data_IF_465144993422
#
_entry.id   IF_465144993422
#
_cell.length_a   1.000
_cell.length_b   1.000
_cell.length_c   1.000
_cell.angle_alpha   90.00
_cell.angle_beta   90.00
_cell.angle_gamma   90.00
#
_symmetry.space_group_name_H-M   'P 1'
#
loop_
_entity.id
_entity.type
_entity.pdbx_description
1 polymer ?
#
# COMPACT_ATOMS: atom_id res chain seq x y z
N UNK A 1 -15.86 23.91 -0.93
CA UNK A 1 -14.61 22.54 -0.74
C UNK A 1 -14.37 21.75 -0.99
N UNK A 2 -12.92 22.06 -1.07
CA UNK A 2 -12.64 20.56 -2.00
C UNK A 2 -12.77 19.44 -1.22
N UNK A 3 -13.54 18.86 -1.19
CA UNK A 3 -13.89 17.20 -0.88
C UNK A 3 -13.07 16.77 -1.54
N UNK A 4 -12.13 15.85 -0.44
CA UNK A 4 -10.89 14.92 -0.84
C UNK A 4 -11.86 13.37 -1.16
N UNK A 5 -11.50 13.34 -2.35
CA UNK A 5 -12.14 11.51 -2.40
C UNK A 5 -12.00 10.55 -1.27
N UNK A 6 -13.15 10.05 -1.23
CA UNK A 6 -13.12 8.47 0.11
C UNK A 6 -12.67 7.16 -0.87
N UNK A 7 -11.67 7.13 0.34
CA UNK A 7 -11.12 5.76 -0.05
C UNK A 7 -11.96 4.60 0.20
N UNK A 8 -11.50 3.46 -0.75
CA UNK A 8 -11.84 1.66 -1.06
C UNK A 8 -10.75 0.78 -1.07
N UNK A 9 -11.10 -0.09 -0.02
CA UNK A 9 -9.55 -0.45 0.37
C UNK A 9 -9.98 -2.30 0.13
N UNK A 10 -9.58 -2.25 -1.30
CA UNK A 10 -10.00 -3.53 -1.60
C UNK A 10 -8.69 -4.61 -1.20
N UNK A 11 -8.82 -6.16 -0.27
CA UNK A 11 -8.14 -6.81 0.68
C UNK A 11 -8.01 -7.89 -0.64
N UNK A 12 -7.03 -8.46 -0.92
CA UNK A 12 -6.48 -10.06 -1.40
C UNK A 12 -6.46 -10.88 -0.19
N UNK A 13 -6.94 -12.17 -0.36
CA UNK A 13 -6.73 -13.23 0.47
C UNK A 13 -4.85 -13.65 1.41
N UNK A 14 -4.01 -12.64 0.52
CA UNK A 14 -2.77 -12.76 1.13
C UNK A 14 -2.06 -11.94 2.24
N UNK A 15 -3.05 -10.48 1.78
CA UNK A 15 -3.21 -9.31 2.51
C UNK A 15 -4.00 -9.81 3.77
N UNK A 16 -5.16 -10.25 3.73
CA UNK A 16 -6.27 -10.83 5.02
C UNK A 16 -5.12 -12.01 5.62
N UNK A 17 -4.47 -13.18 5.04
CA UNK A 17 -3.91 -13.79 5.96
C UNK A 17 -2.49 -13.67 6.73
N UNK A 18 -1.64 -12.20 6.65
CA UNK A 18 -0.82 -11.71 7.28
C UNK A 18 -1.07 -10.76 8.48
N UNK A 19 -2.82 -10.45 7.81
CA UNK A 19 -3.12 -9.24 9.24
C UNK A 19 -3.52 -10.02 10.36
N UNK A 20 -3.88 -8.79 11.51
CA UNK A 20 -4.50 -9.31 12.25
C UNK A 20 -5.65 -8.41 13.30
N UNK A 21 -6.84 -8.93 13.72
CA UNK A 21 -7.89 -8.07 13.89
C UNK A 21 -7.32 -6.79 14.46
N UNK A 22 -6.38 -6.52 15.33
CA UNK A 22 -6.56 -5.40 15.90
C UNK A 22 -5.99 -4.17 14.34
N UNK A 23 -5.46 -4.91 13.43
CA UNK A 23 -4.78 -4.10 12.17
C UNK A 23 -5.82 -3.85 11.07
N UNK A 24 -7.00 -4.98 11.00
CA UNK A 24 -8.16 -4.63 10.12
C UNK A 24 -9.06 -3.62 10.70
N UNK A 25 -9.24 -4.06 12.03
CA UNK A 25 -9.96 -2.60 12.78
C UNK A 25 -9.28 -0.91 12.44
N UNK A 26 -7.89 -1.18 12.61
CA UNK A 26 -7.60 0.16 12.25
C UNK A 26 -7.53 0.77 10.40
N UNK A 27 -8.09 -0.57 10.11
CA UNK A 27 -7.83 -0.26 8.57
C UNK A 27 -9.46 0.67 7.67
N UNK A 28 -10.32 0.00 8.93
CA UNK A 28 -11.27 0.59 8.58
C UNK A 28 -12.03 2.26 9.03
N UNK A 29 -10.50 2.89 9.47
CA UNK A 29 -10.90 3.99 9.78
C UNK A 29 -9.73 4.85 8.61
N UNK A 30 -9.32 4.51 7.61
CA UNK A 30 -8.96 4.57 6.37
C UNK A 30 -9.68 4.81 5.49
N UNK A 31 -11.03 3.84 5.57
CA UNK A 31 -11.45 3.96 4.32
C UNK A 31 -12.75 2.77 4.52
N UNK A 32 -13.56 2.90 3.62
CA UNK A 32 -14.69 1.56 3.27
C UNK A 32 -13.66 0.17 2.95
N UNK A 33 -13.53 -0.88 3.68
CA UNK A 33 -13.22 -1.75 3.63
C UNK A 33 -13.76 -2.86 2.71
N UNK A 34 -12.53 -3.56 1.77
CA UNK A 34 -14.42 -4.59 1.31
C UNK A 34 -12.86 -6.09 0.60
N UNK A 35 -14.00 -6.89 0.68
CA UNK A 35 -12.97 -8.18 -0.02
C UNK A 35 -14.17 -9.14 -0.81
N UNK A 36 -13.51 -9.59 -2.10
CA UNK A 36 -14.64 -10.22 -3.05
C UNK A 36 -15.21 -11.29 -2.35
N UNK A 37 -16.10 -12.04 -2.58
CA UNK A 37 -16.80 -12.89 -2.91
C UNK A 37 -15.73 -14.01 -2.82
N UNK A 38 -15.15 -14.58 -3.73
CA UNK A 38 -13.97 -15.78 -3.48
C UNK A 38 -12.89 -15.34 -2.65
N UNK A 39 -12.89 -14.23 -2.08
CA UNK A 39 -11.55 -13.99 -1.07
C UNK A 39 -12.23 -14.35 0.28
N UNK A 40 -13.40 -14.03 0.44
CA UNK A 40 -14.45 -14.53 1.92
C UNK A 40 -14.43 -15.88 1.70
N UNK A 41 -14.73 -16.54 0.24
CA UNK A 41 -15.08 -18.15 0.38
C UNK A 41 -13.66 -18.66 0.78
N UNK A 42 -12.76 -18.20 0.11
CA UNK A 42 -11.31 -19.09 0.20
C UNK A 42 -10.94 -18.79 1.97
N UNK A 43 -11.36 -17.43 2.29
CA UNK A 43 -11.10 -17.76 3.76
C UNK A 43 -11.93 -18.54 4.35
N UNK A 44 -13.04 -18.98 4.23
CA UNK A 44 -14.19 -19.91 4.98
C UNK A 44 -13.34 -21.68 5.03
N UNK A 45 -13.13 -21.59 3.41
CA UNK A 45 -12.51 -22.45 3.19
C UNK A 45 -11.15 -22.86 4.10
N UNK A 46 -10.53 -22.13 4.30
CA UNK A 46 -9.17 -21.95 5.35
C UNK A 46 -9.31 -22.01 6.45
N UNK A 47 -10.65 -22.25 7.54
CA UNK A 47 -10.81 -22.26 8.48
C UNK A 47 -11.17 -23.95 9.20
N UNK A 48 -10.84 -24.47 8.15
CA UNK A 48 -11.18 -26.19 8.29
C UNK A 48 -9.79 -26.40 7.41
N UNK A 49 -9.24 -26.19 6.14
CA UNK A 49 -8.41 -26.87 5.11
C UNK A 49 -7.10 -25.93 4.88
N UNK A 50 -6.78 -25.41 6.00
CA UNK A 50 -5.68 -24.61 6.07
C UNK A 50 -4.15 -25.85 5.91
N UNK A 51 -3.04 -25.34 5.07
CA UNK A 51 -1.54 -26.28 5.02
C UNK A 51 -1.20 -26.41 6.23
N UNK A 52 -1.02 -25.12 7.09
CA UNK A 52 -1.16 -25.02 8.43
C UNK A 52 -1.80 -24.43 9.17
N UNK A 53 -1.38 -24.62 10.48
CA UNK A 53 -2.11 -23.99 11.40
C UNK A 53 -2.35 -22.58 11.61
N UNK A 54 -1.17 -22.15 11.82
CA UNK A 54 -1.32 -20.63 11.77
C UNK A 54 -2.20 -20.02 10.28
N UNK A 55 -2.04 -20.31 9.35
CA UNK A 55 -3.02 -20.23 8.60
C UNK A 55 -4.96 -20.41 8.77
N UNK A 56 -4.69 -21.71 9.24
CA UNK A 56 -6.25 -21.76 9.99
C UNK A 56 -6.76 -21.01 11.07
N UNK A 57 -5.57 -20.41 11.85
CA UNK A 57 -5.89 -19.74 13.27
C UNK A 57 -6.37 -17.88 12.38
N UNK A 58 -5.60 -17.50 11.95
CA UNK A 58 -5.67 -16.12 11.12
C UNK A 58 -7.14 -16.38 10.30
N UNK A 59 -7.67 -17.41 9.49
CA UNK A 59 -8.69 -17.56 8.80
C UNK A 59 -10.03 -17.70 9.63
N UNK A 60 -9.81 -18.14 10.96
CA UNK A 60 -10.69 -18.25 11.42
C UNK A 60 -10.86 -16.77 12.75
N UNK A 61 -9.82 -16.47 13.05
CA UNK A 61 -9.80 -14.56 13.02
C UNK A 61 -10.68 -13.80 12.35
N UNK A 62 -10.02 -13.90 11.18
CA UNK A 62 -11.00 -12.99 10.41
C UNK A 62 -12.50 -13.49 10.11
N UNK A 63 -12.57 -14.91 9.70
CA UNK A 63 -14.12 -15.03 9.67
C UNK A 63 -15.21 -15.07 10.76
N UNK A 64 -14.73 -14.43 12.14
CA UNK A 64 -14.92 -14.18 13.63
C UNK A 64 -15.07 -12.46 13.17
N UNK A 65 -14.08 -11.77 12.48
CA UNK A 65 -14.51 -10.36 13.10
C UNK A 65 -15.03 -10.00 11.94
N UNK A 66 -15.15 -10.47 10.66
CA UNK A 66 -15.74 -9.59 9.26
C UNK A 66 -17.38 -9.58 10.08
N UNK A 67 -18.61 -9.95 10.64
CA UNK A 67 -19.76 -9.79 10.47
C UNK A 67 -19.84 -9.01 11.66
N UNK A 68 -19.00 -8.43 12.21
CA UNK A 68 -19.28 -7.21 13.01
C UNK A 68 -18.10 -5.58 12.50
N UNK A 69 -17.67 -6.03 11.64
CA UNK A 69 -16.70 -5.42 11.39
C UNK A 69 -16.76 -4.35 10.41
N UNK A 70 -17.98 -4.11 9.93
CA UNK A 70 -18.69 -3.17 8.80
C UNK A 70 -17.68 -3.17 7.84
N UNK A 71 -17.02 -3.87 7.16
CA UNK A 71 -16.00 -4.42 5.88
C UNK A 71 -17.43 -5.29 4.98
N UNK A 72 -17.52 -4.95 3.67
CA UNK A 72 -18.33 -5.31 3.02
C UNK A 72 -17.73 -6.14 1.92
N UNK A 73 -18.56 -7.28 1.56
CA UNK A 73 -18.27 -8.18 0.11
C UNK A 73 -18.99 -7.63 -0.93
N UNK A 74 -17.88 -6.96 -1.73
CA UNK A 74 -18.26 -6.72 -3.25
C UNK A 74 -18.40 -7.80 -4.41
N UNK A 75 -19.61 -7.44 -4.81
CA UNK A 75 -19.99 -8.26 -6.10
C UNK A 75 -20.23 -7.40 -7.38
N UNK A 76 -19.25 -6.33 -7.16
CA UNK A 76 -18.36 -5.85 -8.52
C UNK A 76 -17.72 -6.26 -9.13
N UNK A 77 -17.76 -6.83 -10.29
CA UNK A 77 -16.76 -7.68 -11.72
C UNK A 77 -16.95 -6.83 -12.37
N UNK A 78 -16.02 -6.48 -13.38
CA UNK A 78 -15.66 -6.24 -14.82
C UNK A 78 -14.87 -6.49 -15.56
N UNK A 79 -14.92 -6.90 -16.70
CA UNK A 79 -14.17 -7.17 -17.80
C UNK A 79 -12.88 -6.35 -17.98
N UNK A 80 -11.67 -6.58 -18.47
CA UNK A 80 -10.57 -5.69 -18.92
C UNK A 80 -9.73 -6.60 -20.04
N UNK A 81 -9.54 -6.15 -20.63
CA UNK A 81 -8.45 -7.23 -21.96
C UNK A 81 -7.28 -7.54 -21.03
N UNK A 82 -6.48 -7.24 -20.10
CA UNK A 82 -5.27 -7.56 -19.51
C UNK A 82 -5.87 -8.41 -18.17
N UNK A 83 -6.86 -8.76 -17.74
CA UNK A 83 -8.33 -9.30 -17.15
C UNK A 83 -8.24 -10.52 -17.32
N UNK A 84 -7.59 -11.36 -18.29
CA UNK A 84 -7.94 -12.93 -18.87
C UNK A 84 -7.18 -13.80 -18.00
N UNK A 85 -7.76 -14.79 -18.24
CA UNK A 85 -7.05 -16.14 -17.65
C UNK A 85 -5.79 -16.18 -18.90
N UNK A 86 -4.68 -16.90 -18.85
CA UNK A 86 -3.78 -17.56 -19.94
C UNK A 86 -4.94 -18.05 -20.39
N UNK A 87 -4.18 -18.42 -21.96
CA UNK A 87 -5.78 -19.32 -22.88
C UNK A 87 -4.47 -20.87 -22.43
N UNK A 88 -5.23 -21.61 -22.39
CA UNK A 88 -5.40 -22.82 -22.60
C UNK A 88 -4.63 -23.42 -21.42
N UNK A 89 -4.33 -22.49 -20.21
CA UNK A 89 -4.17 -23.46 -18.81
C UNK A 89 -5.21 -23.39 -18.00
N UNK A 90 -5.43 -24.46 -17.15
CA UNK A 90 -6.31 -24.26 -16.10
C UNK A 90 -5.29 -23.47 -14.89
N UNK A 91 -6.13 -22.57 -14.46
CA UNK A 91 -5.22 -21.49 -12.86
C UNK A 91 -5.36 -22.26 -12.35
N UNK A 92 -4.35 -22.05 -11.69
CA UNK A 92 -4.15 -22.26 -10.03
C UNK A 92 -5.08 -21.49 -9.42
N UNK A 93 -5.93 -22.18 -7.71
CA UNK A 93 -6.34 -21.27 -6.86
C UNK A 93 -6.02 -19.91 -6.13
N UNK A 94 -4.59 -20.43 -6.52
CA UNK A 94 -3.90 -18.63 -6.39
C UNK A 94 -4.82 -17.77 -7.02
N UNK A 95 -3.86 -18.31 -8.34
CA UNK A 95 -4.28 -17.36 -9.51
C UNK A 95 -5.71 -16.86 -9.78
N UNK A 96 -6.23 -17.79 -9.88
CA UNK A 96 -8.43 -17.54 -9.83
C UNK A 96 -8.64 -16.30 -9.06
N UNK A 97 -8.22 -16.41 -7.02
CA UNK A 97 -8.18 -15.65 -6.58
C UNK A 97 -7.92 -14.24 -6.72
N UNK A 98 -6.61 -14.45 -7.39
CA UNK A 98 -5.74 -13.40 -7.72
C UNK A 98 -6.59 -12.63 -9.00
N UNK A 99 -7.67 -13.07 -9.56
CA UNK A 99 -7.63 -12.86 -10.84
C UNK A 99 -9.58 -12.33 -10.59
N UNK A 100 -9.94 -12.64 -9.54
CA UNK A 100 -11.31 -12.43 -9.16
C UNK A 100 -11.13 -11.14 -8.62
N UNK A 101 -10.04 -11.01 -7.37
CA UNK A 101 -9.50 -9.43 -6.59
C UNK A 101 -9.19 -8.58 -7.88
N UNK A 102 -8.73 -8.68 -8.74
CA UNK A 102 -8.65 -7.67 -9.88
C UNK A 102 -9.54 -7.14 -10.71
N UNK A 103 -10.64 -8.32 -10.83
CA UNK A 103 -11.80 -7.73 -11.29
C UNK A 103 -12.51 -6.94 -10.21
N UNK A 104 -12.48 -7.27 -9.28
CA UNK A 104 -13.12 -6.95 -8.08
C UNK A 104 -13.14 -5.45 -8.05
N UNK A 105 -12.13 -5.44 -8.09
CA UNK A 105 -11.37 -4.02 -7.71
C UNK A 105 -11.56 -2.93 -8.84
N UNK A 106 -11.44 -3.32 -9.94
CA UNK A 106 -11.24 -2.62 -11.36
C UNK A 106 -13.00 -2.39 -11.41
N UNK A 107 -14.05 -3.44 -10.88
CA UNK A 107 -15.47 -3.11 -11.24
C UNK A 107 -15.62 -2.25 -9.73
N UNK A 108 -14.97 -1.88 -9.17
CA UNK A 108 -15.30 -1.36 -8.15
C UNK A 108 -14.93 0.55 -8.52
N UNK A 109 -13.83 0.26 -9.03
CA UNK A 109 -13.18 1.45 -9.51
C UNK A 109 -13.84 2.41 -10.83
N UNK A 110 -14.61 1.39 -11.59
CA UNK A 110 -15.36 1.93 -12.45
C UNK A 110 -16.59 2.51 -12.27
N UNK A 111 -17.49 2.21 -11.13
CA UNK A 111 -18.69 2.20 -10.69
C UNK A 111 -18.17 3.82 -9.81
N UNK A 112 -17.25 3.78 -9.15
CA UNK A 112 -16.88 4.56 -7.82
C UNK A 112 -15.84 5.55 -8.03
N UNK A 113 -16.38 6.75 -9.04
CA UNK A 113 -15.34 7.47 -9.76
C UNK A 113 -15.14 8.43 -9.31
N UNK A 114 -15.28 8.74 -8.17
CA UNK A 114 -15.17 9.99 -7.17
C UNK A 114 -14.39 9.35 -5.88
N UNK A 115 -14.30 7.84 -5.62
CA UNK A 115 -13.16 7.42 -4.78
C UNK A 115 -12.02 6.92 -5.47
N UNK A 116 -10.94 6.59 -4.36
CA UNK A 116 -10.11 6.06 -4.81
C UNK A 116 -9.65 4.72 -4.32
N UNK A 117 -9.73 3.62 -5.43
CA UNK A 117 -9.70 2.35 -4.71
C UNK A 117 -8.43 1.85 -4.88
N UNK A 118 -8.15 1.20 -3.62
CA UNK A 118 -6.86 0.51 -3.19
C UNK A 118 -7.09 -0.66 -2.84
N UNK A 119 -6.32 -1.68 -3.68
CA UNK A 119 -6.06 -2.79 -3.46
C UNK A 119 -4.68 -3.14 -2.91
N UNK A 120 -4.85 -3.70 -1.94
CA UNK A 120 -4.03 -4.63 -0.70
C UNK A 120 -3.61 -5.40 -0.74
N UNK A 121 -2.54 -6.04 -1.77
CA UNK A 121 -1.93 -7.02 -2.02
C UNK A 121 -0.32 -7.30 -1.80
N UNK A 122 -0.10 -8.59 -0.99
CA UNK A 122 1.47 -8.98 -1.05
C UNK A 122 2.16 -10.03 -1.99
N UNK A 123 1.34 -9.74 -3.53
CA UNK A 123 1.26 -10.38 -4.69
C UNK A 123 2.05 -9.44 -5.19
N UNK A 124 3.54 -9.49 -5.47
CA UNK A 124 3.97 -8.40 -6.62
C UNK A 124 3.54 -8.42 -8.11
N UNK A 125 3.24 -9.73 -8.65
CA UNK A 125 2.67 -9.67 -9.76
C UNK A 125 1.25 -9.04 -10.38
N UNK A 126 0.29 -9.19 -9.03
CA UNK A 126 -1.00 -8.69 -9.19
C UNK A 126 -0.79 -6.80 -9.08
N UNK A 127 0.32 -6.76 -8.08
CA UNK A 127 0.31 -5.19 -8.13
C UNK A 127 1.16 -4.49 -9.18
N UNK A 128 1.34 -5.46 -10.20
CA UNK A 128 2.29 -4.88 -11.61
C UNK A 128 1.11 -4.61 -12.45
N UNK A 129 0.19 -5.89 -12.29
CA UNK A 129 -0.78 -5.70 -13.22
C UNK A 129 -1.95 -4.51 -12.56
N UNK A 130 -2.19 -4.56 -11.86
CA UNK A 130 -2.51 -3.28 -11.56
C UNK A 130 -2.56 -2.15 -12.02
N UNK A 131 -1.06 -1.73 -12.21
CA UNK A 131 -0.60 -0.59 -13.11
C UNK A 131 -0.38 -0.55 -14.44
N UNK A 132 -0.86 -2.11 -15.11
CA UNK A 132 -1.16 -2.05 -16.50
C UNK A 132 -2.62 -2.00 -16.76
N UNK A 133 -3.16 -1.68 -15.86
CA UNK A 133 -4.68 -1.54 -15.92
C UNK A 133 -4.58 -0.09 -16.45
N UNK A 134 -3.76 0.50 -15.84
CA UNK A 134 -3.85 2.43 -16.25
C UNK A 134 -5.45 3.02 -15.58
N UNK A 135 -5.61 2.48 -15.18
CA UNK A 135 -6.84 3.47 -14.53
C UNK A 135 -6.75 4.49 -13.24
N UNK A 136 -7.54 5.39 -13.54
CA UNK A 136 -6.96 6.42 -12.93
C UNK A 136 -7.27 6.61 -11.35
N UNK A 137 -7.84 5.94 -10.53
CA UNK A 137 -8.57 5.87 -9.45
C UNK A 137 -8.31 4.59 -9.40
N UNK A 138 -7.53 3.50 -9.52
CA UNK A 138 -7.12 2.22 -8.86
C UNK A 138 -5.76 2.10 -8.87
N UNK A 139 -5.37 1.62 -7.54
CA UNK A 139 -3.62 1.94 -7.37
C UNK A 139 -3.61 0.37 -6.83
N UNK A 140 -2.55 -0.47 -6.82
CA UNK A 140 -2.05 -1.23 -5.62
C UNK A 140 -1.01 -1.19 -4.38
N UNK A 141 -1.23 -1.11 -3.47
CA UNK A 141 -0.39 -1.13 -2.43
C UNK A 141 0.09 -2.37 -1.31
N UNK A 142 1.54 -2.79 -1.42
CA UNK A 142 1.31 -3.64 0.29
C UNK A 142 1.01 -3.32 1.09
N UNK A 143 0.60 -4.93 1.90
CA UNK A 143 0.14 -4.41 2.81
C UNK A 143 0.55 -3.72 4.57
N UNK A 144 2.29 -3.82 4.21
CA UNK A 144 3.09 -2.95 5.06
C UNK A 144 3.27 -0.98 4.87
N UNK A 145 2.95 -0.95 3.35
CA UNK A 145 2.19 0.41 3.52
C UNK A 145 1.10 1.44 4.17
N UNK A 146 0.31 -0.01 4.09
CA UNK A 146 -1.17 0.13 4.36
C UNK A 146 -1.06 0.19 6.26
N UNK A 147 -0.52 -0.59 6.65
CA UNK A 147 -0.02 -0.56 8.15
C UNK A 147 0.83 0.42 8.63
N UNK A 148 1.79 1.03 8.17
CA UNK A 148 2.37 2.08 7.99
C UNK A 148 1.45 3.25 7.62
N UNK A 149 0.78 3.74 7.17
CA UNK A 149 -0.42 4.45 7.14
C UNK A 149 -1.42 4.65 7.79
N UNK A 150 -1.42 3.28 8.53
CA UNK A 150 -2.45 3.83 9.47
C UNK A 150 -1.98 4.03 10.72
N UNK A 151 -0.77 3.48 10.59
CA UNK A 151 0.11 4.16 12.75
C UNK A 151 0.64 5.32 12.12
N UNK A 152 1.19 5.97 11.16
CA UNK A 152 1.82 7.15 11.10
C UNK A 152 0.64 8.06 10.51
N UNK A 153 -0.33 7.90 10.02
CA UNK A 153 -1.03 8.96 9.07
C UNK A 153 -0.53 9.45 8.51
N UNK A 154 0.79 8.74 7.35
CA UNK A 154 1.95 9.10 6.40
C UNK A 154 1.02 8.59 4.90
N UNK A 155 0.12 8.90 4.27
CA UNK A 155 -0.08 8.51 3.24
C UNK A 155 0.79 7.26 2.08
N UNK A 156 0.85 6.72 1.38
CA UNK A 156 1.58 5.74 0.74
C UNK A 156 1.97 7.09 -1.08
N UNK A 157 2.99 6.74 -1.45
CA UNK A 157 3.18 7.66 -2.17
C UNK A 157 2.50 7.89 -3.47
N UNK A 158 1.76 6.78 -3.67
CA UNK A 158 1.01 6.71 -5.42
C UNK A 158 -0.66 7.14 -4.74
N UNK A 159 -1.16 7.56 -3.41
CA UNK A 159 -2.11 7.93 -2.96
C UNK A 159 -1.55 10.13 -2.88
N UNK A 160 -0.81 9.68 -2.14
CA UNK A 160 -0.61 11.36 -2.37
C UNK A 160 -0.80 11.77 -3.35
N UNK A 161 -0.02 10.93 -4.49
CA UNK A 161 0.34 11.80 -5.53
C UNK A 161 -0.90 12.12 -6.51
N UNK A 162 -2.11 10.72 -6.14
CA UNK A 162 -3.83 11.12 -6.83
C UNK A 162 -4.27 11.69 -6.09
N UNK A 163 -4.18 12.19 -5.39
CA UNK A 163 -4.76 13.57 -4.16
C UNK A 163 -4.51 14.72 -5.22
N UNK A 164 -3.12 14.67 -5.22
CA UNK A 164 -2.40 16.25 -5.86
C UNK A 164 -3.16 16.64 -7.24
N UNK A 165 -2.82 15.33 -8.03
CA UNK A 165 -3.35 15.15 -9.47
C UNK A 165 -5.13 15.79 -9.13
N UNK A 166 -5.80 15.27 -8.58
CA UNK A 166 -7.30 15.13 -8.28
C UNK A 166 -7.60 16.93 -7.43
N UNK A 167 -6.73 17.04 -7.10
CA UNK A 167 -7.22 19.00 -6.24
C UNK A 167 -6.56 19.85 -7.25
N UNK A 168 -6.02 19.53 -7.89
CA UNK A 168 -6.12 20.62 -9.46
C UNK A 168 -7.59 21.03 -10.14
N UNK A 169 -7.88 21.95 -9.95
CA UNK A 169 -9.06 22.38 -10.70
C UNK A 169 -8.65 22.88 -11.62
N UNK A 170 -9.03 22.04 -12.32
CA UNK A 170 -9.33 22.69 -13.62
C UNK A 170 -9.99 24.40 -13.99
N UNK A 171 -9.18 25.02 -14.41
CA UNK A 171 -8.88 26.65 -14.13
C UNK A 171 -10.24 27.04 -14.62
N UNK A 172 -11.04 27.55 -14.02
CA UNK A 172 -12.25 28.39 -14.41
C UNK A 172 -11.40 29.67 -14.60
N UNK A 173 -10.76 29.95 -15.59
CA UNK A 173 -10.89 31.11 -16.37
C UNK A 173 -10.73 31.37 -17.68
N UNK A 174 -11.76 31.94 -18.02
CA UNK A 174 -12.05 32.57 -19.27
C UNK A 174 -13.46 33.22 -18.88
N UNK A 175 -14.12 33.87 -18.69
CA UNK A 175 -15.03 35.21 -19.08
C UNK A 175 -15.08 36.06 -17.56
N UNK A 176 -13.56 37.02 -17.60
CA UNK A 176 -13.90 38.27 -16.92
C UNK A 176 -13.91 39.06 -18.52
N UNK A 177 -15.45 39.41 -18.74
CA UNK A 177 -15.59 40.74 -19.62
C UNK A 177 -14.86 41.52 -18.86
N UNK A 178 -13.81 42.37 -19.77
CA UNK A 178 -13.25 43.75 -19.51
C UNK A 178 -14.78 44.80 -19.41
N UNK A 179 -14.83 45.52 -18.48
CA UNK A 179 -15.33 46.58 -18.61
C UNK A 179 -14.19 47.51 -17.31
N UNK A 180 -13.42 48.57 -18.88
CA UNK A 180 -12.87 49.35 -18.41
C UNK A 180 -14.11 50.82 -18.01
N UNK A 181 -13.48 51.22 -16.67
CA UNK A 181 -14.07 52.68 -16.36
C UNK A 181 -12.81 53.71 -15.97
N UNK A 182 -12.64 54.53 -16.57
CA UNK A 182 -11.77 55.47 -17.13
C UNK A 182 -11.75 56.85 -15.71
N UNK A 183 -11.27 57.25 -14.78
CA UNK A 183 -10.68 58.88 -15.10
C UNK A 183 -9.89 58.82 -13.89
N UNK A 184 -8.80 60.07 -13.13
CA UNK A 184 -8.35 59.82 -12.49
C UNK A 184 -8.93 61.21 -11.33
N UNK A 185 -8.15 61.14 -10.38
CA UNK A 185 -7.91 63.06 -9.95
C UNK A 185 -6.99 62.82 -8.36
N UNK A 186 -5.64 63.62 -7.97
CA UNK A 186 -5.04 63.77 -7.16
C UNK A 186 -5.57 64.51 -5.75
N UNK A 187 -5.05 64.33 -4.74
CA UNK A 187 -4.51 65.09 -3.43
C UNK A 187 -3.69 64.79 -2.99
N UNK A 188 -2.70 65.64 -2.93
CA UNK A 188 -1.70 65.90 -2.15
C UNK A 188 -1.79 66.30 -0.89
N UNK A 189 -1.41 65.54 0.42
CA UNK A 189 -1.53 66.26 1.50
C UNK A 189 -0.11 65.86 2.30
N UNK A 190 1.14 66.81 2.85
CA UNK A 190 2.21 66.80 3.73
C UNK A 190 1.25 66.88 4.96
N UNK A 191 1.19 66.72 6.40
CA UNK A 191 1.93 66.76 7.18
C UNK A 191 2.96 66.17 8.27
N UNK A 192 3.65 66.87 8.57
CA UNK A 192 4.85 66.53 9.75
C UNK A 192 4.39 66.51 11.13
N UNK A 193 5.33 65.66 12.27
CA UNK A 193 5.74 65.97 13.09
C UNK A 193 5.94 65.01 14.12
N UNK A 194 7.35 64.20 14.66
CA UNK A 194 7.40 64.06 15.77
C UNK A 194 7.68 62.52 16.42
N UNK A 195 9.15 62.69 16.75
CA UNK A 195 9.45 61.22 17.81
C UNK A 195 9.05 61.53 18.79
N UNK A 196 8.62 60.21 19.72
CA UNK A 196 9.13 59.59 21.01
C UNK A 196 8.78 58.77 21.18
N UNK A 197 9.31 57.79 22.21
CA UNK A 197 9.05 56.84 23.60
C UNK A 197 9.17 55.45 23.38
N UNK A 198 9.66 54.63 23.75
CA UNK A 198 9.83 53.02 24.04
C UNK A 198 9.15 53.68 25.26
N UNK A 199 8.54 52.03 26.08
CA UNK A 199 9.31 51.33 26.48
C UNK A 199 8.72 49.25 26.15
N UNK A 200 9.88 48.50 26.25
CA UNK A 200 9.58 47.17 26.40
C UNK A 200 9.25 46.88 28.04
N UNK A 201 8.81 45.56 28.22
CA UNK A 201 9.16 44.47 27.97
C UNK A 201 8.10 43.35 27.70
N UNK A 202 8.58 41.81 27.56
CA UNK A 202 8.55 40.65 28.23
C UNK A 202 8.66 39.83 27.34
N UNK A 203 9.62 38.83 27.22
CA UNK A 203 9.97 37.51 26.97
C UNK A 203 9.26 36.57 27.39
N UNK A 204 8.71 35.59 26.21
CA UNK A 204 8.94 34.31 26.02
C UNK A 204 8.87 33.60 25.26
N UNK A 205 9.86 33.02 24.31
CA UNK A 205 10.26 32.27 23.45
C UNK A 205 10.88 30.64 23.70
N UNK A 206 9.87 29.58 24.07
CA UNK A 206 10.63 28.40 24.52
C UNK A 206 11.08 27.73 23.38
N UNK A 207 12.31 27.65 23.84
CA UNK A 207 13.44 26.96 22.85
C UNK A 207 13.20 25.55 23.63
N UNK A 208 12.56 24.89 22.47
CA UNK A 208 12.69 23.26 22.84
C UNK A 208 13.71 22.56 21.84
N UNK A 209 15.19 22.04 22.80
CA UNK A 209 16.05 21.71 22.00
C UNK A 209 15.74 20.39 21.95
N UNK A 210 16.09 19.36 21.03
CA UNK A 210 15.76 17.82 20.20
C UNK A 210 17.11 17.76 20.63
N UNK A 211 17.67 16.43 21.52
CA UNK A 211 18.81 15.66 21.06
C UNK A 211 18.94 15.08 20.05
N UNK A 212 20.25 14.87 19.74
CA UNK A 212 20.90 14.05 18.47
C UNK A 212 20.72 12.70 18.12
N UNK A 213 20.67 13.01 16.80
CA UNK A 213 20.84 11.78 15.89
C UNK A 213 21.90 10.63 16.23
N UNK A 214 21.62 9.39 16.47
CA UNK A 214 22.81 8.10 15.99
C UNK A 214 22.35 7.25 15.29
N UNK A 215 22.90 6.99 13.74
CA UNK A 215 22.93 6.24 12.81
C UNK A 215 22.36 4.73 13.10
N UNK A 216 21.95 3.87 12.71
CA UNK A 216 21.48 2.78 12.79
C UNK A 216 22.05 2.43 11.68
N UNK A 217 23.66 1.52 11.79
CA UNK A 217 24.49 0.70 10.48
C UNK A 217 24.51 -0.91 10.65
N UNK A 218 23.78 -1.48 11.57
CA UNK A 218 23.97 -2.68 12.34
C UNK A 218 23.29 -3.70 11.40
N UNK A 219 22.13 -3.13 10.57
CA UNK A 219 21.18 -4.13 10.11
C UNK A 219 21.63 -4.38 8.84
N UNK A 220 22.79 -4.09 7.75
CA UNK A 220 23.03 -4.13 6.30
C UNK A 220 23.68 -5.58 6.86
N UNK A 221 24.39 -5.97 7.93
CA UNK A 221 25.40 -6.71 7.92
C UNK A 221 24.76 -8.40 7.87
N UNK A 222 23.56 -8.52 8.55
CA UNK A 222 23.25 -10.06 8.85
C UNK A 222 22.33 -10.39 7.85
N UNK A 223 21.60 -9.77 6.63
CA UNK A 223 21.08 -9.83 5.42
C UNK A 223 21.55 -10.34 4.85
N UNK A 224 22.96 -10.09 4.73
CA UNK A 224 24.16 -11.15 3.47
C UNK A 224 24.45 -12.18 3.72
N UNK A 225 24.29 -12.95 5.19
CA UNK A 225 25.01 -14.19 5.48
C UNK A 225 23.94 -15.12 5.16
N UNK A 226 22.41 -14.86 5.44
CA UNK A 226 21.49 -15.85 5.50
C UNK A 226 21.25 -15.92 3.54
N UNK A 227 21.79 -14.92 2.34
CA UNK A 227 21.14 -15.15 1.36
C UNK A 227 22.26 -16.45 0.94
N UNK A 228 23.61 -15.74 1.62
CA UNK A 228 24.87 -16.62 0.70
C UNK A 228 24.79 -18.18 1.40
N UNK A 229 24.20 -17.89 2.41
CA UNK A 229 24.03 -19.56 3.07
C UNK A 229 23.19 -20.21 2.05
N UNK A 230 22.08 -19.91 1.48
CA UNK A 230 20.80 -20.10 0.63
C UNK A 230 21.28 -20.39 -0.91
N UNK A 231 22.04 -19.51 -1.42
CA UNK A 231 23.10 -19.59 -2.86
C UNK A 231 23.88 -20.89 -2.52
N UNK A 232 24.64 -20.90 -1.72
CA UNK A 232 25.78 -22.43 -1.85
C UNK A 232 24.78 -23.27 -1.53
N UNK A 233 23.77 -23.57 -0.80
CA UNK A 233 23.21 -24.71 -0.79
C UNK A 233 22.78 -25.14 -1.58
N UNK A 234 21.67 -24.36 -2.64
CA UNK A 234 21.03 -24.63 -4.01
C UNK A 234 21.91 -24.87 -5.19
N UNK A 235 23.31 -24.39 -4.48
CA UNK A 235 24.42 -24.72 -5.88
C UNK A 235 24.68 -26.04 -5.57
N UNK A 236 25.24 -26.31 -4.13
CA UNK A 236 25.38 -27.93 -3.80
C UNK A 236 24.34 -28.85 -4.32
N UNK A 237 23.42 -28.00 -4.16
CA UNK A 237 22.23 -29.78 -4.64
C UNK A 237 22.16 -29.70 -5.73
N UNK A 238 22.31 -28.52 -7.03
CA UNK A 238 22.38 -28.59 -8.17
C UNK A 238 22.90 -29.10 -8.53
N UNK A 239 24.65 -29.16 -8.04
CA UNK A 239 25.93 -29.80 -8.73
C UNK A 239 25.74 -31.24 -8.34
N UNK A 240 25.51 -31.25 -7.29
CA UNK A 240 25.18 -33.06 -6.75
C UNK A 240 24.46 -33.59 -7.87
N UNK A 241 23.44 -33.02 -8.81
CA UNK A 241 22.35 -33.73 -9.80
C UNK A 241 23.52 -34.05 -11.19
N UNK A 242 24.21 -32.87 -11.90
CA UNK A 242 24.98 -32.68 -12.14
C UNK A 242 26.23 -33.58 -12.63
N UNK A 243 27.44 -33.86 -11.77
CA UNK A 243 28.41 -33.96 -11.70
C UNK A 243 28.84 -34.93 -10.12
N UNK A 244 27.99 -36.11 -10.06
CA UNK A 244 28.06 -36.93 -9.54
C UNK A 244 29.62 -37.86 -9.10
N UNK A 245 30.85 -38.09 -9.68
CA UNK A 245 31.56 -38.40 -9.49
C UNK A 245 32.60 -37.67 -8.86
N UNK A 246 32.55 -36.00 -8.98
CA UNK A 246 33.38 -35.11 -8.74
C UNK A 246 33.08 -34.56 -6.88
N UNK A 247 31.79 -35.47 -6.80
CA UNK A 247 31.17 -34.83 -5.00
C UNK A 247 32.48 -36.25 -4.12
N UNK A 248 32.26 -37.15 -4.51
CA UNK A 248 33.16 -38.41 -3.50
C UNK A 248 33.99 -37.86 -3.11
N UNK A 249 35.43 -37.65 -3.72
CA UNK A 249 36.41 -36.97 -2.86
C UNK A 249 36.43 -35.66 -2.06
N UNK A 250 35.91 -35.25 -2.45
CA UNK A 250 35.20 -33.88 -1.32
C UNK A 250 34.89 -34.47 -0.02
N UNK A 251 34.29 -34.91 0.03
CA UNK A 251 33.80 -35.54 1.13
C UNK A 251 34.28 -36.48 2.16
N UNK A 252 35.51 -36.95 1.28
CA UNK A 252 36.35 -37.91 2.21
C UNK A 252 37.61 -37.05 2.47
N UNK A 253 37.54 -36.17 2.42
CA UNK A 253 38.73 -35.13 2.92
C UNK A 253 38.14 -34.37 4.14
N UNK A 254 37.11 -34.21 4.28
CA UNK A 254 36.37 -33.76 5.44
C UNK A 254 36.71 -34.07 7.00
N UNK A 255 37.35 -33.88 7.66
CA UNK A 255 38.08 -34.93 8.83
C UNK A 255 36.66 -34.69 9.89
N UNK A 256 35.73 -35.03 9.47
CA UNK A 256 34.38 -34.94 11.06
C UNK A 256 33.16 -35.96 10.42
N UNK A 257 33.73 -37.31 10.12
CA UNK A 257 33.05 -38.52 10.55
C UNK A 257 33.80 -39.60 11.03
N UNK A 258 34.25 -39.77 12.50
CA UNK A 258 34.83 -40.38 13.15
C UNK A 258 34.67 -40.83 14.51
N UNK A 259 33.53 -42.09 14.74
CA UNK A 259 33.66 -42.06 15.93
C UNK A 259 32.34 -41.41 16.55
#
# INVERSE_FOLDING_TARGET
MSLLPSFVIVFDTSALLVGKTREWQQFSQLGECLVSEGSLEAMNVLCDRAPEPAIEATAREFVRFYPTSGWQVSLAIAEHPSLKPADGHSLSQRARLSLDVLKCAYGVARRRRDSLVIVVANDQPMLQKLQELNTKNLYGIPLAALVQWSRTQRRPVAVAHYLQLTRSPETVATLAISRQAVSPRSSTYKSTGRLATAPAPVVSRSVRRTPARRPAHWSRLLANIVNLIIIVTVGAIAWRFISPSSFNPVWQQLPIVGK
#
